data_IF_509127511810
#
_entry.id   IF_509127511810
#
_cell.length_a   1.000
_cell.length_b   1.000
_cell.length_c   1.000
_cell.angle_alpha   90.00
_cell.angle_beta   90.00
_cell.angle_gamma   90.00
#
_symmetry.space_group_name_H-M   'P 1'
#
loop_
_entity.id
_entity.type
_entity.pdbx_description
1 polymer ?
#
# COMPACT_ATOMS: atom_id res chain seq x y z
N UNK A 1 -32.45 -29.44 -26.92
CA UNK A 1 -32.19 -30.22 -25.47
C UNK A 1 -31.32 -28.92 -24.30
N UNK A 2 -31.90 -29.61 -22.89
CA UNK A 2 -32.19 -28.44 -22.13
C UNK A 2 -31.16 -27.63 -21.38
N UNK A 3 -31.89 -26.27 -21.73
CA UNK A 3 -30.30 -25.49 -21.46
C UNK A 3 -31.54 -25.02 -19.65
N UNK A 4 -29.91 -25.48 -18.96
CA UNK A 4 -30.59 -25.57 -17.00
C UNK A 4 -30.61 -24.11 -16.20
N UNK A 5 -31.12 -23.17 -16.88
CA UNK A 5 -30.80 -21.83 -16.16
C UNK A 5 -31.73 -22.04 -14.56
N UNK A 6 -31.03 -22.46 -13.51
CA UNK A 6 -31.00 -22.58 -12.47
C UNK A 6 -31.09 -21.06 -11.21
N UNK A 7 -32.36 -20.48 -11.41
CA UNK A 7 -32.36 -19.33 -10.40
C UNK A 7 -33.70 -19.02 -9.29
N UNK A 8 -33.14 -19.70 -8.04
CA UNK A 8 -33.79 -19.79 -7.40
C UNK A 8 -34.05 -18.32 -6.56
N UNK A 9 -35.31 -18.02 -5.97
CA UNK A 9 -36.80 -17.31 -5.70
C UNK A 9 -36.31 -16.16 -5.07
N UNK A 10 -36.94 -14.65 -5.94
CA UNK A 10 -37.24 -13.76 -5.32
C UNK A 10 -38.43 -13.85 -4.31
N UNK A 11 -38.59 -13.12 -3.23
CA UNK A 11 -39.41 -12.59 -2.38
C UNK A 11 -39.39 -11.45 -1.91
N UNK A 12 -40.17 -10.63 -2.47
CA UNK A 12 -40.74 -9.42 -2.79
C UNK A 12 -42.33 -9.13 -1.74
N UNK A 13 -42.14 -8.42 -0.38
CA UNK A 13 -43.13 -8.34 0.10
C UNK A 13 -42.87 -6.61 0.72
N UNK A 14 -43.47 -6.23 -0.58
CA UNK A 14 -43.87 -4.24 -0.06
C UNK A 14 -45.22 -4.34 0.78
N UNK A 15 -45.33 -3.21 1.77
CA UNK A 15 -46.48 -2.53 1.87
C UNK A 15 -46.46 -2.07 3.61
N UNK A 16 -47.02 -0.99 4.22
CA UNK A 16 -46.95 0.42 3.37
C UNK A 16 -47.38 1.12 4.47
N UNK A 17 -46.81 2.51 4.35
CA UNK A 17 -46.98 3.96 5.57
C UNK A 17 -47.70 3.83 6.75
N UNK A 18 -47.14 4.56 7.00
CA UNK A 18 -47.36 6.10 7.76
C UNK A 18 -47.04 7.04 8.77
N UNK A 19 -47.00 8.18 8.93
CA UNK A 19 -46.41 9.51 9.19
C UNK A 19 -46.63 10.01 10.53
N UNK A 20 -45.77 10.46 10.86
CA UNK A 20 -45.44 11.78 11.74
C UNK A 20 -44.68 12.31 12.59
N UNK A 21 -44.09 13.40 11.74
CA UNK A 21 -43.28 14.66 12.81
C UNK A 21 -43.48 15.29 13.75
N UNK A 22 -43.11 16.26 14.21
CA UNK A 22 -41.26 16.34 14.65
C UNK A 22 -41.37 17.64 16.09
N UNK A 23 -40.47 17.11 16.68
CA UNK A 23 -40.15 18.01 17.98
C UNK A 23 -38.71 17.46 18.74
N UNK A 24 -37.74 18.56 18.93
CA UNK A 24 -37.41 20.06 18.53
C UNK A 24 -36.25 20.54 19.33
N UNK A 25 -35.35 21.34 18.98
CA UNK A 25 -34.34 21.99 19.29
C UNK A 25 -33.91 22.11 20.93
N UNK A 26 -33.22 21.67 21.53
CA UNK A 26 -32.23 22.50 22.60
C UNK A 26 -30.47 22.05 22.58
N UNK A 27 -30.25 23.25 22.75
CA UNK A 27 -28.43 23.20 22.55
C UNK A 27 -27.40 22.92 23.97
N UNK A 28 -26.60 22.54 23.37
CA UNK A 28 -25.75 22.84 24.06
C UNK A 28 -25.26 22.77 25.54
N UNK A 29 -24.87 21.76 26.49
CA UNK A 29 -23.90 22.04 27.61
C UNK A 29 -22.84 21.14 27.91
N UNK A 30 -21.73 21.60 27.74
CA UNK A 30 -21.15 21.88 28.83
C UNK A 30 -20.34 20.75 29.58
N UNK A 31 -19.30 20.40 29.88
CA UNK A 31 -18.10 20.44 30.76
C UNK A 31 -18.82 19.96 31.79
N UNK A 32 -18.25 18.39 31.80
CA UNK A 32 -18.24 17.30 33.09
C UNK A 32 -16.73 17.19 33.54
N UNK A 33 -16.24 18.18 34.52
CA UNK A 33 -14.96 18.34 35.36
C UNK A 33 -15.69 17.61 36.69
N UNK A 34 -14.55 16.44 36.89
CA UNK A 34 -14.06 16.18 38.01
C UNK A 34 -15.15 15.55 39.49
N UNK A 35 -14.82 14.89 39.74
CA UNK A 35 -14.82 14.95 41.42
C UNK A 35 -13.85 13.42 41.55
N UNK A 36 -13.01 13.81 42.67
CA UNK A 36 -11.47 12.78 43.14
C UNK A 36 -12.02 12.11 44.60
N UNK A 37 -10.75 11.09 44.62
CA UNK A 37 -10.69 9.92 45.68
C UNK A 37 -10.30 8.83 45.20
N UNK A 38 -9.13 8.73 44.89
CA UNK A 38 -7.85 7.95 45.89
C UNK A 38 -8.41 6.56 45.75
N UNK A 39 -7.08 5.34 46.04
CA UNK A 39 -5.75 5.29 45.61
C UNK A 39 -5.23 3.84 45.64
N UNK A 40 -4.02 3.75 45.30
CA UNK A 40 -3.13 2.72 44.54
C UNK A 40 -3.52 1.34 43.84
N UNK A 41 -3.31 1.17 42.69
CA UNK A 41 -2.40 -0.14 42.12
C UNK A 41 -2.40 -0.23 40.73
N UNK A 42 -1.16 0.16 39.99
CA UNK A 42 -0.61 -0.95 38.57
C UNK A 42 -1.72 -0.15 37.48
N UNK A 43 -1.96 0.62 36.79
CA UNK A 43 -2.70 0.85 35.33
C UNK A 43 -1.45 1.76 34.57
N UNK A 44 -0.84 1.29 33.77
CA UNK A 44 -0.73 1.49 32.20
C UNK A 44 -0.77 2.67 32.13
N UNK A 45 0.70 4.12 32.19
CA UNK A 45 0.34 5.05 31.88
C UNK A 45 -0.10 5.00 30.10
N UNK A 46 -1.71 5.67 30.44
CA UNK A 46 -2.16 5.80 28.98
C UNK A 46 -1.41 6.89 28.18
N UNK A 47 -0.33 6.82 27.91
CA UNK A 47 0.48 7.62 27.05
C UNK A 47 -0.78 8.40 25.77
N UNK A 48 -0.13 9.75 26.24
CA UNK A 48 -1.04 10.90 25.40
C UNK A 48 -0.16 10.52 24.26
N UNK A 49 -1.01 10.57 23.02
CA UNK A 49 0.01 10.62 21.64
C UNK A 49 0.97 11.72 21.74
N UNK A 50 2.30 10.28 21.37
CA UNK A 50 3.51 11.53 22.06
C UNK A 50 3.78 12.07 19.95
N UNK A 51 3.54 13.31 20.07
CA UNK A 51 3.57 14.02 18.94
C UNK A 51 5.18 14.51 18.69
N UNK A 52 5.63 13.77 17.34
CA UNK A 52 6.90 13.73 17.66
C UNK A 52 7.18 14.41 15.91
N UNK A 53 7.51 15.82 16.84
CA UNK A 53 7.97 16.92 15.89
C UNK A 53 8.36 16.48 14.56
N UNK A 54 8.57 16.77 13.43
CA UNK A 54 9.24 16.43 11.95
C UNK A 54 11.10 16.58 12.60
N UNK A 55 11.54 17.38 13.14
CA UNK A 55 13.00 17.33 13.59
C UNK A 55 13.93 16.09 14.64
N UNK A 56 12.36 15.98 15.48
CA UNK A 56 12.81 14.32 16.14
C UNK A 56 12.29 13.35 15.29
N UNK A 57 11.20 13.44 14.51
CA UNK A 57 11.45 12.18 13.63
C UNK A 57 12.65 11.69 12.57
N UNK A 58 13.37 12.58 12.14
CA UNK A 58 14.52 13.02 11.29
C UNK A 58 15.35 11.98 12.28
N UNK A 59 16.04 12.89 13.41
CA UNK A 59 17.05 12.21 13.99
C UNK A 59 16.93 11.13 15.00
N UNK A 60 15.76 10.54 14.90
CA UNK A 60 15.42 8.84 15.18
C UNK A 60 15.86 8.16 13.82
N UNK A 61 15.35 8.25 12.65
CA UNK A 61 15.44 7.63 11.33
C UNK A 61 16.72 7.95 11.58
N UNK A 62 17.88 8.89 11.30
CA UNK A 62 19.52 9.00 10.84
C UNK A 62 19.74 8.00 12.05
N UNK A 63 19.27 7.98 13.55
CA UNK A 63 19.79 7.08 14.84
C UNK A 63 19.81 5.86 14.35
N UNK A 64 18.29 5.27 13.51
CA UNK A 64 18.54 3.85 13.25
C UNK A 64 19.21 3.37 12.20
N UNK A 65 19.28 4.40 10.72
CA UNK A 65 20.38 4.38 9.91
C UNK A 65 21.62 4.08 10.23
N UNK A 66 22.66 4.62 11.17
CA UNK A 66 23.41 4.76 11.62
C UNK A 66 23.88 3.64 12.48
N UNK A 67 23.11 3.03 13.79
CA UNK A 67 22.92 1.60 13.89
C UNK A 67 22.94 0.82 12.88
N UNK A 68 22.18 0.62 11.96
CA UNK A 68 22.77 -0.69 10.85
C UNK A 68 23.58 -0.19 10.09
N UNK A 69 24.22 0.80 9.44
CA UNK A 69 25.55 1.15 8.80
C UNK A 69 26.53 0.78 9.40
N UNK A 70 26.54 1.04 10.90
CA UNK A 70 27.18 0.48 12.06
C UNK A 70 27.44 -1.12 12.00
N UNK A 71 26.64 -1.67 11.49
CA UNK A 71 26.55 -3.42 12.03
C UNK A 71 26.15 -3.56 13.38
N UNK A 72 25.96 -2.50 13.75
CA UNK A 72 25.66 -3.00 15.55
C UNK A 72 24.82 -3.81 16.07
N UNK A 73 23.17 -3.49 15.19
CA UNK A 73 22.10 -4.40 15.34
C UNK A 73 21.22 -4.11 14.03
N UNK A 74 20.75 -5.76 13.50
CA UNK A 74 19.27 -5.79 12.84
C UNK A 74 18.60 -4.95 12.52
N UNK A 75 18.05 -3.91 11.49
CA UNK A 75 17.12 -2.91 11.46
C UNK A 75 16.09 -3.07 12.62
N UNK A 76 15.74 -4.37 12.83
CA UNK A 76 14.53 -4.49 13.94
C UNK A 76 15.09 -4.01 14.86
N UNK A 77 16.30 -4.08 15.63
CA UNK A 77 16.58 -4.16 17.04
C UNK A 77 16.97 -2.74 17.12
N UNK A 78 17.62 -2.20 15.83
CA UNK A 78 17.85 -0.71 15.57
C UNK A 78 16.17 0.40 16.17
N UNK A 79 15.15 -0.53 15.59
CA UNK A 79 13.80 0.64 15.48
C UNK A 79 13.53 -0.05 16.63
N UNK A 80 13.65 -1.02 17.68
CA UNK A 80 13.48 -1.59 19.04
C UNK A 80 14.57 -0.04 19.86
N UNK A 81 15.25 -0.11 19.87
CA UNK A 81 16.63 0.90 20.46
C UNK A 81 15.89 1.82 20.44
N UNK A 82 15.67 2.74 19.45
CA UNK A 82 15.32 4.58 19.31
C UNK A 82 13.47 4.11 19.37
N UNK A 83 13.30 3.01 20.06
CA UNK A 83 11.87 3.02 20.90
C UNK A 83 10.88 3.17 19.67
N UNK A 84 10.46 2.59 18.30
CA UNK A 84 9.37 3.30 18.08
C UNK A 84 8.84 1.73 17.35
N UNK A 85 7.86 1.65 16.79
CA UNK A 85 7.60 0.14 15.75
C UNK A 85 7.74 0.28 14.74
N UNK A 86 8.45 -0.76 13.76
CA UNK A 86 8.51 -1.18 12.46
C UNK A 86 7.61 -0.25 11.59
N UNK A 87 6.04 -0.46 11.80
CA UNK A 87 5.48 0.17 11.07
C UNK A 87 5.59 1.93 10.61
N UNK A 88 5.81 2.80 12.20
CA UNK A 88 5.94 3.84 12.62
C UNK A 88 7.46 3.97 11.32
N UNK A 89 8.51 3.29 11.39
CA UNK A 89 9.50 3.51 11.00
C UNK A 89 9.33 3.51 9.61
N UNK A 90 8.50 2.38 8.73
CA UNK A 90 7.97 2.85 7.38
C UNK A 90 7.50 3.75 6.91
N UNK A 91 6.37 4.30 7.57
CA UNK A 91 5.63 5.29 7.20
C UNK A 91 6.46 6.75 7.77
N UNK A 92 7.51 7.02 8.41
CA UNK A 92 8.36 7.82 8.28
C UNK A 92 9.28 7.80 7.11
N UNK A 93 9.75 7.02 7.34
CA UNK A 93 11.08 6.66 6.11
C UNK A 93 10.41 6.71 4.46
N UNK A 94 9.03 6.81 4.53
CA UNK A 94 8.24 6.89 2.83
C UNK A 94 7.81 8.37 3.55
N UNK A 95 7.58 8.75 4.11
CA UNK A 95 7.68 10.44 4.31
C UNK A 95 8.70 11.22 4.23
N UNK A 96 10.08 10.89 4.77
CA UNK A 96 11.36 11.68 4.74
C UNK A 96 12.08 11.02 3.87
N UNK A 97 12.11 10.49 3.37
CA UNK A 97 11.89 9.71 1.42
C UNK A 97 11.03 11.17 1.02
N UNK A 98 11.51 12.21 0.46
CA UNK A 98 10.24 12.84 -0.54
C UNK A 98 9.88 12.13 -1.04
N UNK A 99 8.61 12.12 -1.08
CA UNK A 99 8.28 11.69 -2.62
C UNK A 99 9.03 12.26 -3.88
N UNK A 100 9.71 11.42 -4.10
CA UNK A 100 10.16 10.80 -5.76
C UNK A 100 9.82 10.74 -6.64
N UNK A 101 8.37 10.93 -6.08
CA UNK A 101 7.40 11.23 -7.04
C UNK A 101 6.82 12.73 -7.39
N UNK A 102 7.39 13.41 -7.25
CA UNK A 102 7.01 14.91 -8.01
C UNK A 102 8.26 16.20 -7.87
N UNK A 103 8.41 16.65 -9.05
CA UNK A 103 8.30 16.75 -10.76
C UNK A 103 9.76 16.77 -11.34
N UNK A 104 10.45 16.13 -11.29
CA UNK A 104 11.51 15.86 -12.82
C UNK A 104 11.11 14.83 -13.26
N UNK A 105 10.13 13.99 -12.92
CA UNK A 105 9.15 12.86 -13.87
C UNK A 105 8.35 13.66 -14.61
N UNK A 106 8.99 15.25 -15.00
CA UNK A 106 7.65 15.79 -16.55
C UNK A 106 8.54 15.95 -17.18
N UNK A 107 10.15 16.25 -17.36
CA UNK A 107 10.85 16.35 -18.59
C UNK A 107 12.26 14.73 -18.47
N UNK A 108 12.07 14.69 -17.14
CA UNK A 108 12.82 13.16 -17.71
C UNK A 108 12.02 12.00 -17.55
N UNK A 109 10.47 11.85 -17.08
CA UNK A 109 9.36 10.72 -17.53
C UNK A 109 9.05 10.47 -19.12
N UNK A 110 8.94 12.11 -19.82
CA UNK A 110 9.28 11.66 -21.40
C UNK A 110 10.75 11.37 -22.10
N UNK A 111 11.69 10.47 -21.08
CA UNK A 111 12.80 10.23 -21.48
C UNK A 111 12.93 9.24 -21.08
N UNK A 112 12.09 8.04 -20.11
CA UNK A 112 12.46 7.22 -19.08
C UNK A 112 11.01 6.25 -20.22
N UNK A 113 10.25 7.04 -20.20
CA UNK A 113 8.97 6.71 -21.45
C UNK A 113 9.49 6.22 -22.36
N UNK A 114 10.12 7.00 -23.43
CA UNK A 114 10.63 6.75 -25.07
C UNK A 114 11.37 5.61 -24.57
N UNK A 115 12.47 5.17 -23.41
CA UNK A 115 13.63 4.11 -23.39
C UNK A 115 12.39 3.06 -23.36
N UNK A 116 11.57 3.11 -22.05
CA UNK A 116 10.34 1.57 -22.35
C UNK A 116 9.56 1.36 -23.60
N UNK A 117 9.40 2.55 -24.75
CA UNK A 117 8.94 1.86 -25.67
C UNK A 117 9.75 1.80 -26.72
N UNK A 118 11.19 2.10 -26.57
CA UNK A 118 12.42 1.51 -26.72
C UNK A 118 12.47 -0.32 -26.86
N UNK A 119 12.26 -0.13 -25.70
CA UNK A 119 12.31 -1.51 -24.89
C UNK A 119 11.54 -2.82 -25.71
N UNK A 120 10.43 -2.06 -25.56
CA UNK A 120 8.83 -2.61 -25.98
C UNK A 120 9.26 -3.24 -27.51
N UNK A 121 9.76 -1.97 -28.29
CA UNK A 121 9.76 -2.65 -29.38
C UNK A 121 10.74 -3.42 -29.94
N UNK A 122 12.00 -3.66 -29.30
CA UNK A 122 12.88 -4.00 -29.35
C UNK A 122 12.83 -5.76 -28.83
N UNK A 123 11.91 -5.97 -27.63
CA UNK A 123 11.13 -6.91 -27.26
C UNK A 123 10.04 -7.82 -28.30
N UNK A 124 9.55 -7.02 -28.58
CA UNK A 124 8.57 -7.22 -29.96
C UNK A 124 9.56 -7.90 -31.16
N UNK A 125 10.68 -6.89 -31.56
CA UNK A 125 11.67 -7.59 -32.59
C UNK A 125 11.97 -8.92 -32.46
N UNK A 126 12.72 -9.00 -30.84
CA UNK A 126 13.39 -10.48 -30.79
C UNK A 126 12.52 -11.56 -30.47
N UNK A 127 11.46 -11.29 -29.88
CA UNK A 127 10.23 -12.35 -29.95
C UNK A 127 9.86 -12.71 -31.30
N UNK A 128 9.62 -11.72 -32.60
CA UNK A 128 9.81 -12.27 -33.90
C UNK A 128 10.69 -12.95 -34.62
N UNK A 129 11.81 -12.92 -34.16
CA UNK A 129 12.86 -13.13 -34.83
C UNK A 129 13.33 -14.87 -33.77
N UNK A 130 12.66 -14.67 -32.99
CA UNK A 130 12.92 -16.50 -32.26
C UNK A 130 12.25 -17.17 -33.05
N UNK A 131 10.76 -16.75 -32.91
CA UNK A 131 9.52 -17.65 -33.95
C UNK A 131 9.78 -17.88 -35.25
N UNK A 132 10.28 -16.70 -35.75
CA UNK A 132 11.24 -17.10 -37.23
C UNK A 132 12.23 -18.08 -37.26
N UNK A 133 12.95 -18.04 -36.38
CA UNK A 133 14.18 -18.95 -36.26
C UNK A 133 13.36 -20.28 -36.13
N UNK A 134 12.65 -20.66 -35.07
CA UNK A 134 11.82 -21.72 -34.74
C UNK A 134 11.10 -22.15 -35.66
N UNK A 135 10.43 -21.40 -36.49
CA UNK A 135 9.62 -21.81 -37.77
C UNK A 135 10.42 -22.44 -38.55
N UNK A 136 11.31 -21.80 -38.94
CA UNK A 136 12.75 -22.44 -40.05
C UNK A 136 13.11 -24.11 -39.25
N UNK A 137 13.61 -23.84 -37.88
CA UNK A 137 14.46 -24.72 -37.35
C UNK A 137 13.03 -26.47 -37.22
N UNK A 138 12.18 -26.11 -37.21
CA UNK A 138 11.25 -26.78 -37.16
C UNK A 138 11.00 -27.36 -38.97
N UNK A 139 10.86 -26.45 -39.53
CA UNK A 139 10.59 -26.83 -40.68
C UNK A 139 12.02 -27.67 -41.37
N UNK A 140 12.91 -27.64 -41.29
CA UNK A 140 13.90 -28.37 -41.28
C UNK A 140 13.66 -29.55 -40.64
N UNK A 141 13.81 -29.65 -39.33
CA UNK A 141 13.83 -30.71 -38.60
C UNK A 141 12.68 -31.67 -39.37
N UNK A 142 11.09 -31.35 -39.58
CA UNK A 142 10.16 -32.16 -40.44
C UNK A 142 10.76 -32.50 -42.00
N UNK A 143 11.74 -31.79 -42.65
CA UNK A 143 12.16 -32.30 -43.42
C UNK A 143 13.19 -33.78 -43.60
N UNK A 144 13.74 -33.21 -42.16
CA UNK A 144 14.55 -34.23 -42.33
C UNK A 144 14.08 -35.80 -41.23
N UNK A 145 13.14 -35.74 -40.96
CA UNK A 145 11.92 -36.38 -40.41
C UNK A 145 11.21 -37.20 -41.19
N UNK A 146 11.15 -36.38 -42.50
CA UNK A 146 10.08 -36.99 -43.60
C UNK A 146 8.54 -36.75 -42.98
N UNK A 147 8.42 -35.83 -42.64
CA UNK A 147 7.17 -35.67 -42.24
C UNK A 147 6.30 -34.02 -42.95
N UNK A 148 6.62 -34.01 -43.37
CA UNK A 148 6.31 -32.18 -44.30
C UNK A 148 5.58 -33.16 -45.42
#
# INVERSE_FOLDING_TARGET
MADESNTGPVAAAEAVAETKAPAGKRKSSSRRQRTAAGQVAESKTTAKPKRYSETERADKLNLIEAEVAQGNSTLKDAIKSAGISEQTYYVWKKSAKPADRKPEASVVAGDDLADLIQLEKENLRLRNLLSDKLRAENAELRKRLGLD
#
